data_IF_039668060216
#
_entry.id   IF_039668060216
#
_cell.length_a   1.000
_cell.length_b   1.000
_cell.length_c   1.000
_cell.angle_alpha   90.00
_cell.angle_beta   90.00
_cell.angle_gamma   90.00
#
_symmetry.space_group_name_H-M   'P 1'
#
loop_
_entity.id
_entity.type
_entity.pdbx_description
1 polymer ?
#
# COMPACT_ATOMS: atom_id res chain seq x y z
N UNK A 1 1.38 7.99 20.11
CA UNK A 1 1.60 6.37 19.51
C UNK A 1 1.34 6.43 17.88
N UNK A 2 2.41 5.97 17.11
CA UNK A 2 2.77 5.93 15.96
C UNK A 2 1.83 4.85 15.29
N UNK A 3 1.04 5.67 14.31
CA UNK A 3 0.40 4.49 13.41
C UNK A 3 0.67 4.11 12.10
N UNK A 4 0.84 2.81 11.59
CA UNK A 4 0.97 2.66 9.93
C UNK A 4 0.03 2.16 9.34
N UNK A 5 -0.60 2.40 8.29
CA UNK A 5 -1.33 2.36 7.52
C UNK A 5 -1.13 1.26 6.07
N UNK A 6 -1.73 0.20 6.39
CA UNK A 6 -1.33 -0.63 5.10
C UNK A 6 -2.44 -0.32 3.81
N UNK A 7 -2.38 -0.72 2.92
CA UNK A 7 -2.97 -0.36 1.64
C UNK A 7 -3.00 -1.96 1.04
N UNK A 8 -3.32 -2.71 1.22
CA UNK A 8 -3.47 -4.10 0.45
C UNK A 8 -4.25 -4.34 -1.42
N UNK A 9 -3.63 -3.87 -2.08
CA UNK A 9 -3.49 -3.35 -3.09
C UNK A 9 -3.54 -2.61 -3.84
N UNK A 10 -2.42 -2.21 -4.17
CA UNK A 10 -2.00 -0.60 -5.73
C UNK A 10 -2.63 -0.52 -6.74
N UNK A 11 -3.66 -0.96 -6.79
CA UNK A 11 -4.66 -0.58 -7.97
C UNK A 11 -5.32 0.72 -8.02
N UNK A 12 -6.62 0.52 -9.43
CA UNK A 12 -7.18 2.21 -8.79
C UNK A 12 -7.47 2.55 -8.08
N UNK A 13 -8.41 1.70 -7.31
CA UNK A 13 -8.63 1.62 -5.89
C UNK A 13 -7.90 2.41 -4.94
N UNK A 14 -7.10 1.20 -4.30
CA UNK A 14 -5.72 1.72 -3.85
C UNK A 14 -5.42 3.39 -3.59
N UNK A 15 -4.97 3.25 -5.17
CA UNK A 15 -4.65 4.86 -5.43
C UNK A 15 -5.24 5.69 -5.20
N UNK A 16 -6.77 5.71 -4.99
CA UNK A 16 -7.89 6.34 -5.08
C UNK A 16 -7.49 7.09 -3.18
N UNK A 17 -7.73 5.86 -2.67
CA UNK A 17 -7.78 6.07 -1.53
C UNK A 17 -6.79 6.54 -0.77
N UNK A 18 -5.31 5.93 -1.23
CA UNK A 18 -4.10 6.56 -0.58
C UNK A 18 -4.03 8.30 -1.00
N UNK A 19 -4.62 8.85 -1.93
CA UNK A 19 -4.31 10.27 -2.72
C UNK A 19 -5.36 11.23 -2.06
N UNK A 20 -6.49 10.29 -1.48
CA UNK A 20 -7.98 10.93 -0.73
C UNK A 20 -6.54 11.11 0.30
N UNK A 21 -6.61 10.09 1.44
CA UNK A 21 -5.76 9.93 2.74
C UNK A 21 -4.49 10.95 3.08
N UNK A 22 -3.61 11.05 1.91
CA UNK A 22 -2.44 12.25 1.67
C UNK A 22 -2.95 13.35 1.53
N UNK A 23 -4.33 13.91 0.81
CA UNK A 23 -4.70 14.98 0.55
C UNK A 23 -5.85 16.15 1.60
N UNK A 24 -6.51 15.11 2.56
CA UNK A 24 -7.04 15.14 3.59
C UNK A 24 -6.38 15.75 4.81
N UNK A 25 -7.13 16.54 5.34
CA UNK A 25 -7.22 17.68 6.12
C UNK A 25 -6.65 17.13 7.67
N UNK A 26 -7.39 16.21 7.95
CA UNK A 26 -7.22 15.66 9.92
C UNK A 26 -6.44 14.19 9.71
N UNK A 27 -5.44 14.05 10.93
CA UNK A 27 -4.15 14.21 11.13
C UNK A 27 -3.63 13.15 10.04
N UNK A 28 -3.37 13.88 8.73
CA UNK A 28 -3.22 13.37 7.51
C UNK A 28 -2.20 12.66 7.65
N UNK A 29 -2.22 11.35 7.10
CA UNK A 29 -0.94 10.31 7.26
C UNK A 29 0.13 10.74 6.41
N UNK A 30 0.99 11.22 7.03
CA UNK A 30 2.43 11.41 6.11
C UNK A 30 2.93 9.74 4.92
N UNK A 31 3.03 10.37 4.08
CA UNK A 31 3.94 9.10 2.90
C UNK A 31 4.28 8.44 3.98
N UNK A 32 5.70 8.32 4.97
CA UNK A 32 6.38 7.73 6.13
C UNK A 32 5.21 6.64 6.83
N UNK A 33 4.05 7.16 7.19
CA UNK A 33 2.95 6.15 7.93
C UNK A 33 2.42 5.27 6.59
N UNK A 34 2.21 5.43 5.58
CA UNK A 34 1.47 4.46 4.50
C UNK A 34 2.44 3.69 3.74
N UNK A 35 2.37 2.35 4.19
CA UNK A 35 2.82 1.11 2.95
C UNK A 35 1.71 0.87 2.32
N UNK A 36 2.11 0.45 0.77
CA UNK A 36 1.04 -0.42 0.21
C UNK A 36 1.76 -1.81 -0.40
N UNK A 37 0.61 -2.41 -0.48
CA UNK A 37 1.07 -3.90 -0.96
C UNK A 37 0.65 -3.96 -2.32
N UNK A 38 1.52 -4.02 -3.14
CA UNK A 38 1.53 -4.42 -4.80
C UNK A 38 2.25 -5.37 -5.16
N UNK A 39 2.20 -6.28 -6.37
CA UNK A 39 2.44 -7.22 -6.92
C UNK A 39 3.73 -7.11 -8.07
N UNK A 40 3.12 -6.03 -9.00
CA UNK A 40 3.68 -5.48 -9.93
C UNK A 40 4.22 -4.68 -10.05
N UNK A 41 5.83 -4.66 -10.63
CA UNK A 41 6.87 -3.83 -10.09
C UNK A 41 6.45 -2.06 -10.58
N UNK A 42 6.04 -2.47 -12.05
CA UNK A 42 5.72 -1.08 -12.65
C UNK A 42 4.93 -0.56 -11.97
N UNK A 43 3.50 -0.94 -11.41
CA UNK A 43 2.97 -0.45 -10.27
C UNK A 43 3.47 0.36 -9.25
N UNK A 44 4.42 -0.91 -8.80
CA UNK A 44 5.07 -0.34 -7.08
C UNK A 44 5.70 0.67 -7.39
N UNK A 45 7.06 0.80 -8.55
CA UNK A 45 7.44 2.05 -8.49
C UNK A 45 6.42 3.29 -9.19
N UNK A 46 5.39 3.11 -9.71
CA UNK A 46 4.87 4.68 -9.68
C UNK A 46 3.95 4.90 -8.68
N UNK A 47 3.63 4.41 -8.05
CA UNK A 47 3.29 4.55 -6.57
C UNK A 47 4.13 4.80 -5.41
N UNK A 48 5.24 4.70 -5.72
CA UNK A 48 6.55 5.19 -4.44
C UNK A 48 6.99 6.52 -5.29
N UNK A 49 7.19 6.72 -6.59
CA UNK A 49 7.60 8.02 -7.54
C UNK A 49 6.41 9.02 -6.97
N UNK A 50 5.10 9.10 -7.78
CA UNK A 50 4.46 9.96 -7.55
C UNK A 50 3.71 10.25 -5.63
N UNK A 51 3.74 9.44 -5.04
CA UNK A 51 3.00 9.47 -3.87
C UNK A 51 4.13 9.54 -2.14
N UNK A 52 5.71 9.16 -2.82
CA UNK A 52 6.55 9.15 -1.83
C UNK A 52 6.46 7.79 -0.70
N UNK A 53 5.29 7.25 -1.11
CA UNK A 53 5.24 5.90 0.06
C UNK A 53 5.87 4.60 -0.16
N UNK A 54 6.59 3.75 0.65
CA UNK A 54 6.64 2.68 0.64
C UNK A 54 6.04 1.57 0.06
N UNK A 55 6.52 0.54 -0.79
CA UNK A 55 5.92 -0.04 -0.95
C UNK A 55 6.59 -1.21 -1.18
N UNK A 56 5.63 -3.11 -0.91
CA UNK A 56 6.37 -4.15 -0.50
C UNK A 56 5.49 -5.04 -1.14
N UNK A 57 5.99 -6.02 -1.64
CA UNK A 57 5.53 -7.26 -2.29
C UNK A 57 4.88 -8.08 -1.61
N UNK A 58 4.24 -9.07 -2.21
CA UNK A 58 3.32 -9.90 -1.57
C UNK A 58 3.68 -10.97 -1.35
N UNK A 59 3.48 -11.40 -0.28
CA UNK A 59 4.23 -12.42 0.47
C UNK A 59 3.61 -13.79 -0.48
N UNK A 60 4.93 -14.46 -0.93
CA UNK A 60 4.55 -16.16 -1.21
C UNK A 60 3.01 -16.88 -0.54
N UNK A 61 2.30 -17.15 -1.49
CA UNK A 61 0.79 -17.74 -1.06
C UNK A 61 1.32 -18.74 0.16
N UNK A 62 0.41 -18.40 1.18
CA UNK A 62 0.70 -20.06 2.32
C UNK A 62 0.28 -21.30 1.91
N UNK A 63 1.48 -22.01 1.41
CA UNK A 63 1.06 -23.17 0.63
C UNK A 63 0.64 -24.35 1.71
N UNK A 64 -0.59 -24.28 2.62
CA UNK A 64 -1.29 -24.69 3.28
C UNK A 64 -1.34 -25.88 2.19
N UNK A 65 -0.85 -26.79 2.78
CA UNK A 65 -1.48 -28.15 2.00
C UNK A 65 -2.79 -28.74 2.16
N UNK A 66 -3.97 -28.60 1.73
CA UNK A 66 -5.21 -29.09 1.92
C UNK A 66 -5.38 -30.17 2.63
N UNK A 67 -5.71 -30.30 3.66
CA UNK A 67 -5.95 -31.02 4.23
C UNK A 67 -6.96 -31.86 3.85
N UNK A 68 -6.86 -33.14 3.68
CA UNK A 68 -7.71 -33.91 2.93
C UNK A 68 -9.08 -33.90 3.60
#
# INVERSE_FOLDING_TARGET
MKRTLAIIGGGNMGEALLAGLLAGERPGLTPGEVVVVEQTPARAAHLTEKYGVAVTGLAPRCGRPRRC
#
